data_IF_646283269204
#
_entry.id   IF_646283269204
#
_cell.length_a   1.000
_cell.length_b   1.000
_cell.length_c   1.000
_cell.angle_alpha   90.00
_cell.angle_beta   90.00
_cell.angle_gamma   90.00
#
_symmetry.space_group_name_H-M   'P 1'
#
loop_
_entity.id
_entity.type
_entity.pdbx_description
1 polymer ?
#
# COMPACT_ATOMS: atom_id res chain seq x y z
N UNK A 1 -21.83 -19.83 -11.22
CA UNK A 1 -22.62 -19.57 -12.83
C UNK A 1 -23.01 -20.74 -12.88
N UNK A 2 -21.67 -21.22 -13.39
CA UNK A 2 -22.38 -23.08 -13.94
C UNK A 2 -22.74 -23.97 -13.49
N UNK A 3 -22.38 -23.51 -11.92
CA UNK A 3 -23.24 -24.93 -10.88
C UNK A 3 -24.64 -24.08 -10.63
N UNK A 4 -24.66 -22.79 -10.55
CA UNK A 4 -26.12 -22.44 -9.85
C UNK A 4 -27.17 -21.65 -10.82
N UNK A 5 -26.67 -21.71 -12.15
CA UNK A 5 -27.57 -20.91 -12.85
C UNK A 5 -29.11 -21.47 -13.26
N UNK A 6 -29.79 -20.45 -13.23
CA UNK A 6 -31.03 -20.85 -13.58
C UNK A 6 -32.16 -21.90 -11.89
N UNK A 7 -31.33 -21.79 -10.87
CA UNK A 7 -31.66 -22.06 -9.73
C UNK A 7 -32.84 -21.47 -9.00
N UNK A 8 -32.37 -19.90 -8.79
CA UNK A 8 -33.01 -19.48 -7.93
C UNK A 8 -33.87 -18.39 -9.46
N UNK A 9 -35.62 -18.77 -8.64
CA UNK A 9 -36.77 -18.41 -9.24
C UNK A 9 -37.99 -18.24 -8.47
N UNK A 10 -38.49 -17.01 -8.97
CA UNK A 10 -40.05 -16.17 -7.70
C UNK A 10 -40.76 -17.69 -7.87
N UNK A 11 -41.39 -17.96 -6.11
CA UNK A 11 -41.88 -18.71 -5.61
C UNK A 11 -41.09 -20.37 -5.43
N UNK A 12 -39.46 -20.20 -5.24
CA UNK A 12 -38.56 -21.09 -5.28
C UNK A 12 -38.50 -21.47 -4.05
N UNK A 13 -37.99 -22.92 -3.76
CA UNK A 13 -37.22 -22.95 -2.27
C UNK A 13 -38.73 -23.48 -1.29
N UNK A 14 -39.78 -23.69 -1.88
CA UNK A 14 -40.72 -23.87 -0.58
C UNK A 14 -40.90 -25.05 0.41
N UNK A 15 -39.90 -26.16 -0.07
CA UNK A 15 -39.85 -26.80 0.94
C UNK A 15 -39.08 -27.04 2.09
N UNK A 16 -38.16 -25.60 2.04
CA UNK A 16 -37.33 -25.19 2.84
C UNK A 16 -37.54 -24.04 4.11
N UNK A 17 -37.19 -23.19 5.05
CA UNK A 17 -37.35 -22.91 5.90
C UNK A 17 -37.10 -21.39 5.34
N UNK A 18 -36.64 -21.14 3.95
CA UNK A 18 -36.40 -20.12 3.68
C UNK A 18 -37.52 -19.65 2.67
N UNK A 19 -38.20 -20.46 2.40
CA UNK A 19 -39.61 -19.99 1.94
C UNK A 19 -40.19 -19.01 1.51
N UNK A 20 -40.56 -18.07 2.67
CA UNK A 20 -40.72 -16.72 3.05
C UNK A 20 -40.39 -16.03 2.12
N UNK A 21 -38.80 -15.79 2.36
CA UNK A 21 -38.15 -14.94 1.24
C UNK A 21 -37.89 -15.52 0.13
N UNK A 22 -38.35 -16.19 -0.73
CA UNK A 22 -38.78 -16.36 -2.06
C UNK A 22 -40.08 -15.98 -2.65
N UNK A 23 -40.75 -15.77 -1.83
CA UNK A 23 -42.30 -15.88 -2.02
C UNK A 23 -42.19 -14.97 -3.33
N UNK A 24 -43.28 -14.65 -4.14
CA UNK A 24 -43.77 -14.02 -4.78
C UNK A 24 -45.45 -14.30 -5.67
N UNK A 25 -46.18 -13.56 -4.48
CA UNK A 25 -47.65 -13.56 -4.48
C UNK A 25 -48.64 -12.33 -4.94
N UNK A 26 -49.61 -12.42 -5.92
CA UNK A 26 -50.94 -11.09 -6.14
C UNK A 26 -51.62 -11.09 -4.94
N UNK A 27 -51.24 -10.47 -4.62
CA UNK A 27 -52.56 -10.24 -3.21
C UNK A 27 -53.70 -9.30 -3.84
N UNK A 28 -55.27 -9.48 -4.06
CA UNK A 28 -55.98 -8.56 -4.71
C UNK A 28 -56.96 -8.30 -3.20
N UNK A 29 -56.69 -6.74 -2.78
CA UNK A 29 -57.70 -5.85 -1.92
C UNK A 29 -58.34 -4.94 -2.52
N UNK A 30 -59.52 -5.44 -2.47
CA UNK A 30 -60.44 -4.46 -3.54
C UNK A 30 -60.34 -4.51 -5.16
N UNK A 31 -60.23 -3.63 -5.18
CA UNK A 31 -59.41 -3.20 -6.48
C UNK A 31 -58.13 -3.01 -7.07
N UNK A 32 -57.32 -3.17 -6.12
CA UNK A 32 -56.21 -2.79 -6.42
C UNK A 32 -55.33 -4.43 -6.01
N UNK A 33 -54.53 -4.77 -6.56
CA UNK A 33 -53.18 -6.06 -6.88
C UNK A 33 -51.93 -5.36 -6.27
N UNK A 34 -51.63 -5.71 -5.06
CA UNK A 34 -50.32 -5.66 -4.57
C UNK A 34 -49.71 -7.16 -4.72
N UNK A 35 -48.34 -6.77 -4.80
CA UNK A 35 -47.52 -7.93 -4.86
C UNK A 35 -46.90 -8.08 -3.61
N UNK A 36 -46.82 -9.22 -2.97
CA UNK A 36 -46.01 -9.62 -2.11
C UNK A 36 -44.78 -10.47 -2.85
N UNK A 37 -43.66 -9.64 -2.54
CA UNK A 37 -42.62 -10.62 -2.79
C UNK A 37 -41.19 -10.76 -1.75
N UNK A 38 -40.76 -11.21 -2.07
CA UNK A 38 -39.29 -11.58 -0.89
C UNK A 38 -37.88 -11.14 -1.19
N UNK A 39 -37.73 -10.58 -3.02
CA UNK A 39 -36.96 -9.88 -3.45
C UNK A 39 -35.63 -10.81 -3.26
N UNK A 40 -35.06 -11.97 -2.44
CA UNK A 40 -34.00 -12.78 -2.75
C UNK A 40 -33.97 -13.85 -3.66
N UNK A 41 -35.21 -14.05 -4.54
CA UNK A 41 -34.91 -14.68 -5.88
C UNK A 41 -34.05 -13.61 -6.89
N UNK A 42 -34.10 -12.34 -7.10
CA UNK A 42 -32.99 -11.42 -7.81
C UNK A 42 -31.45 -11.86 -7.75
N UNK A 43 -31.13 -12.20 -5.91
CA UNK A 43 -30.06 -12.71 -5.84
C UNK A 43 -29.97 -14.11 -6.50
N UNK A 44 -29.43 -14.32 -7.94
CA UNK A 44 -28.85 -15.21 -8.81
C UNK A 44 -27.77 -15.16 -9.40
N UNK A 45 -27.36 -16.64 -10.00
CA UNK A 45 -26.32 -16.23 -10.57
C UNK A 45 -25.96 -16.65 -12.09
N UNK A 46 -27.46 -16.05 -12.28
CA UNK A 46 -27.42 -16.16 -14.18
C UNK A 46 -26.45 -15.48 -14.80
N UNK A 47 -26.15 -14.20 -14.35
CA UNK A 47 -24.81 -13.54 -15.28
C UNK A 47 -24.42 -12.88 -14.28
N UNK A 48 -22.91 -12.68 -14.64
CA UNK A 48 -21.90 -12.63 -14.16
C UNK A 48 -21.86 -10.93 -13.07
N UNK A 49 -22.78 -10.01 -13.75
CA UNK A 49 -23.29 -8.97 -12.77
C UNK A 49 -24.12 -9.38 -11.86
N UNK A 50 -24.94 -9.94 -11.40
CA UNK A 50 -25.68 -10.63 -10.59
C UNK A 50 -25.41 -11.50 -9.69
N UNK A 51 -24.16 -12.06 -10.36
CA UNK A 51 -23.06 -13.26 -9.35
C UNK A 51 -22.31 -12.31 -8.48
N UNK A 52 -21.77 -11.01 -9.43
CA UNK A 52 -21.08 -10.34 -8.11
C UNK A 52 -21.40 -9.34 -7.18
N UNK A 53 -23.24 -8.76 -7.37
CA UNK A 53 -24.29 -8.49 -6.46
C UNK A 53 -24.20 -9.26 -5.42
N UNK A 54 -24.73 -10.50 -5.42
CA UNK A 54 -24.82 -11.82 -5.19
C UNK A 54 -23.46 -11.90 -4.17
N UNK A 55 -22.60 -11.94 -4.47
CA UNK A 55 -21.45 -12.45 -4.08
C UNK A 55 -20.98 -11.08 -3.16
N UNK A 56 -21.17 -9.88 -3.45
CA UNK A 56 -21.14 -8.50 -2.65
C UNK A 56 -21.84 -8.56 -1.29
N UNK A 57 -23.16 -9.22 -1.38
CA UNK A 57 -24.29 -8.88 -0.58
C UNK A 57 -23.84 -10.15 0.45
N UNK A 58 -23.06 -11.41 0.14
CA UNK A 58 -22.56 -12.17 0.99
C UNK A 58 -21.33 -11.51 1.75
N UNK A 59 -20.65 -10.59 1.21
CA UNK A 59 -19.24 -10.10 1.93
C UNK A 59 -19.91 -9.57 2.92
N UNK A 60 -21.07 -8.85 2.95
CA UNK A 60 -21.58 -7.95 4.23
C UNK A 60 -21.97 -8.93 5.42
N UNK A 61 -22.24 -10.52 5.36
CA UNK A 61 -22.27 -11.87 6.30
C UNK A 61 -23.63 -11.16 6.94
N UNK A 62 -24.32 -10.39 6.33
CA UNK A 62 -26.09 -10.11 6.86
C UNK A 62 -26.83 -11.12 5.86
N UNK A 63 -27.95 -12.04 6.93
CA UNK A 63 -28.70 -13.07 6.30
C UNK A 63 -27.91 -14.01 4.92
N UNK A 64 -26.96 -14.27 4.82
CA UNK A 64 -26.54 -14.83 4.20
C UNK A 64 -26.80 -16.27 4.15
N UNK A 65 -27.19 -16.59 5.10
CA UNK A 65 -27.74 -18.02 5.39
C UNK A 65 -29.05 -18.27 4.47
N UNK A 66 -29.73 -17.21 3.91
CA UNK A 66 -30.93 -17.23 3.71
C UNK A 66 -30.64 -17.97 1.71
N UNK A 67 -29.79 -17.34 1.26
CA UNK A 67 -29.02 -17.43 0.00
C UNK A 67 -28.87 -18.65 0.24
N UNK A 68 -27.49 -19.04 0.51
CA UNK A 68 -27.15 -20.62 1.16
C UNK A 68 -28.05 -21.29 1.03
N UNK A 69 -29.42 -21.39 2.29
CA UNK A 69 -30.38 -22.55 2.37
C UNK A 69 -31.58 -22.90 1.06
N UNK A 70 -31.84 -21.43 0.50
CA UNK A 70 -32.00 -21.35 -0.74
C UNK A 70 -31.42 -21.98 -2.20
N UNK A 71 -30.18 -21.99 -2.29
CA UNK A 71 -29.25 -22.57 -3.18
C UNK A 71 -29.17 -23.94 -2.93
N UNK A 72 -29.40 -24.42 -1.69
CA UNK A 72 -29.52 -26.01 -1.10
C UNK A 72 -29.93 -26.75 -1.28
N UNK A 73 -31.79 -26.28 -1.35
CA UNK A 73 -32.80 -26.56 -1.25
C UNK A 73 -33.29 -27.31 -2.72
N UNK A 74 -32.60 -26.47 -3.43
CA UNK A 74 -32.81 -26.92 -5.01
C UNK A 74 -31.63 -27.27 -5.83
N UNK A 75 -30.35 -28.14 -5.05
CA UNK A 75 -29.18 -28.24 -5.53
C UNK A 75 -28.99 -29.62 -4.32
N UNK A 76 -27.72 -29.29 -3.51
CA UNK A 76 -27.50 -30.10 -2.80
C UNK A 76 -26.39 -29.92 -1.90
N UNK A 77 -27.14 -30.69 -1.16
CA UNK A 77 -25.84 -30.27 0.43
C UNK A 77 -24.40 -29.72 0.43
N UNK A 78 -23.93 -30.32 -0.76
CA UNK A 78 -22.55 -29.74 -1.00
C UNK A 78 -22.22 -28.44 -1.25
N UNK A 79 -23.16 -27.65 -1.69
CA UNK A 79 -23.39 -26.18 -1.93
C UNK A 79 -23.24 -25.74 -0.80
N UNK A 80 -23.59 -26.04 0.29
CA UNK A 80 -23.41 -25.54 1.45
C UNK A 80 -21.87 -25.32 2.13
N UNK A 81 -21.31 -26.28 1.55
CA UNK A 81 -19.32 -26.16 1.50
C UNK A 81 -18.55 -25.29 0.87
N UNK A 82 -19.78 -24.79 -0.67
CA UNK A 82 -19.19 -23.48 -1.36
C UNK A 82 -19.13 -22.73 -0.52
N UNK A 83 -20.43 -22.04 0.35
CA UNK A 83 -21.26 -20.38 0.66
C UNK A 83 -19.84 -20.87 2.07
N UNK A 84 -20.10 -21.76 3.03
CA UNK A 84 -18.99 -22.15 4.09
C UNK A 84 -17.35 -21.70 3.91
N UNK A 85 -16.84 -21.85 2.70
CA UNK A 85 -15.59 -21.47 2.42
C UNK A 85 -15.32 -20.49 1.63
N UNK A 86 -16.19 -19.66 0.58
CA UNK A 86 -16.50 -18.34 0.82
C UNK A 86 -16.85 -17.75 1.92
N UNK A 87 -17.35 -17.72 2.74
CA UNK A 87 -17.58 -16.86 3.71
C UNK A 87 -15.80 -17.08 4.58
N UNK A 88 -15.36 -18.00 4.56
CA UNK A 88 -14.29 -18.09 5.27
C UNK A 88 -12.85 -17.50 5.10
N UNK A 89 -12.78 -17.72 3.14
CA UNK A 89 -11.91 -16.77 2.65
C UNK A 89 -12.14 -15.21 2.56
N UNK A 90 -13.40 -14.75 2.73
CA UNK A 90 -13.86 -13.16 2.53
C UNK A 90 -13.68 -12.73 4.07
N UNK A 91 -14.16 -13.39 5.08
CA UNK A 91 -13.38 -12.75 6.34
C UNK A 91 -12.37 -12.61 6.03
N UNK A 92 -11.12 -13.14 5.91
CA UNK A 92 -9.66 -13.62 6.21
C UNK A 92 -9.42 -12.51 5.40
N UNK A 93 -10.09 -12.30 3.52
CA UNK A 93 -9.43 -11.30 2.75
C UNK A 93 -9.86 -9.42 3.32
N UNK A 94 -11.35 -9.84 3.92
CA UNK A 94 -11.70 -8.26 4.81
C UNK A 94 -10.89 -7.93 5.69
N UNK A 95 -10.30 -8.75 6.54
CA UNK A 95 -9.60 -8.14 7.84
C UNK A 95 -8.34 -8.23 7.42
N UNK A 96 -8.02 -8.56 6.62
CA UNK A 96 -6.06 -8.18 6.23
C UNK A 96 -6.74 -6.78 5.30
N UNK A 97 -7.67 -6.27 4.26
CA UNK A 97 -7.74 -5.31 3.68
C UNK A 97 -7.78 -3.98 4.91
N UNK A 98 -8.87 -4.25 5.54
CA UNK A 98 -9.30 -3.03 6.20
C UNK A 98 -7.80 -3.12 8.20
N UNK A 99 -6.95 -4.14 8.13
CA UNK A 99 -6.18 -4.08 9.16
C UNK A 99 -5.10 -3.19 8.52
N UNK A 100 -4.84 -3.13 6.87
CA UNK A 100 -3.46 -2.72 6.34
C UNK A 100 -3.96 -0.94 5.90
N UNK A 101 -4.99 -0.97 5.97
CA UNK A 101 -5.98 0.22 5.65
C UNK A 101 -5.64 1.20 7.02
N UNK A 102 -6.42 0.44 8.16
CA UNK A 102 -6.26 0.91 9.45
C UNK A 102 -4.31 1.44 9.73
N UNK A 103 -3.88 0.50 9.80
CA UNK A 103 -2.16 1.06 10.01
C UNK A 103 -2.14 1.96 8.79
N UNK A 104 -2.13 2.28 7.62
CA UNK A 104 -1.49 3.08 6.64
C UNK A 104 -2.20 4.19 7.55
N UNK A 105 -3.38 4.38 7.81
CA UNK A 105 -4.40 5.74 8.45
C UNK A 105 -3.89 5.85 9.83
N UNK A 106 -3.57 5.08 10.89
CA UNK A 106 -2.58 5.62 11.89
C UNK A 106 -1.42 5.85 11.76
N UNK A 107 -0.76 5.47 11.06
CA UNK A 107 0.88 5.74 11.00
C UNK A 107 0.78 7.01 9.94
N UNK A 108 -0.39 7.53 8.88
CA UNK A 108 -0.20 8.94 8.36
C UNK A 108 -0.77 9.64 9.64
N UNK A 109 -1.58 9.61 10.44
CA UNK A 109 -1.80 10.64 11.34
C UNK A 109 -1.23 10.81 12.79
N UNK A 110 -0.19 9.47 12.95
CA UNK A 110 0.53 9.37 14.00
C UNK A 110 1.76 10.06 13.55
N UNK A 111 2.32 10.63 11.89
CA UNK A 111 3.31 11.19 11.49
C UNK A 111 3.06 12.41 11.24
N UNK A 112 1.54 12.93 10.86
CA UNK A 112 1.53 14.10 10.91
C UNK A 112 1.08 14.86 12.00
N UNK A 113 0.98 14.35 13.13
CA UNK A 113 1.27 14.50 14.72
C UNK A 113 2.66 15.52 14.82
N UNK A 114 3.29 14.29 14.42
CA UNK A 114 4.77 14.73 14.72
C UNK A 114 5.19 15.68 14.00
N UNK A 115 4.69 15.76 12.70
CA UNK A 115 5.22 16.63 11.83
C UNK A 115 5.15 18.28 11.70
N UNK A 116 3.69 18.51 12.52
CA UNK A 116 3.40 19.79 12.82
C UNK A 116 3.73 20.62 13.58
N UNK A 117 4.86 19.70 14.45
CA UNK A 117 5.97 20.45 15.11
C UNK A 117 6.66 21.05 14.36
N UNK A 118 7.25 20.77 13.31
CA UNK A 118 8.38 20.57 12.42
C UNK A 118 7.52 21.83 10.68
N UNK A 119 6.52 22.08 10.66
CA UNK A 119 5.17 22.87 9.28
C UNK A 119 6.11 24.25 9.55
N UNK A 120 7.10 24.47 10.32
CA UNK A 120 7.37 26.46 9.76
C UNK A 120 8.51 26.20 8.67
N UNK A 121 8.96 25.40 8.31
CA UNK A 121 9.98 24.94 7.54
C UNK A 121 9.98 23.90 6.87
N UNK A 122 9.67 24.04 5.36
CA UNK A 122 8.67 23.30 4.17
C UNK A 122 9.70 22.13 3.45
N UNK A 123 11.07 22.13 4.21
CA UNK A 123 12.25 21.12 4.10
C UNK A 123 13.11 20.55 4.46
N UNK A 124 14.31 20.01 4.02
CA UNK A 124 15.81 19.85 5.30
C UNK A 124 17.10 21.08 4.69
N UNK A 125 16.60 21.68 5.45
CA UNK A 125 17.50 22.64 5.27
C UNK A 125 18.68 22.00 5.81
N UNK A 126 20.38 22.38 5.17
CA UNK A 126 21.14 22.39 5.70
C UNK A 126 22.42 23.54 5.19
N UNK A 127 22.85 24.08 6.45
CA UNK A 127 23.99 24.98 6.35
C UNK A 127 25.42 24.63 6.82
N UNK A 128 26.01 25.02 5.38
CA UNK A 128 27.81 24.32 5.14
C UNK A 128 28.41 25.69 4.85
N UNK A 129 29.29 26.12 6.30
CA UNK A 129 30.35 27.26 5.70
C UNK A 129 31.68 25.99 5.19
N UNK A 130 32.19 26.78 4.25
CA UNK A 130 33.03 26.71 3.44
C UNK A 130 34.33 28.17 3.87
N UNK A 131 35.75 27.57 4.07
CA UNK A 131 36.63 29.22 3.99
C UNK A 131 37.22 29.34 3.05
N UNK A 132 38.12 30.45 2.69
CA UNK A 132 38.40 30.67 1.76
C UNK A 132 39.96 29.60 1.41
N UNK A 133 40.36 29.36 2.36
CA UNK A 133 41.98 28.17 2.49
C UNK A 133 40.98 26.62 1.89
N UNK A 134 39.62 25.86 2.22
CA UNK A 134 39.03 24.95 1.70
C UNK A 134 38.87 25.12 0.35
N UNK A 135 38.40 26.47 -0.62
CA UNK A 135 38.12 26.23 -1.58
C UNK A 135 39.34 26.71 -2.75
N UNK A 136 40.10 27.29 -1.70
CA UNK A 136 41.79 27.17 -2.81
C UNK A 136 41.89 25.75 -2.93
N UNK A 137 41.56 25.13 -2.27
CA UNK A 137 42.49 23.61 -1.93
C UNK A 137 41.91 22.68 -3.19
N UNK A 138 40.39 22.98 -3.00
CA UNK A 138 39.47 22.74 -4.16
C UNK A 138 40.18 22.91 -5.64
N UNK A 139 40.19 24.26 -5.98
CA UNK A 139 40.63 24.65 -6.80
C UNK A 139 42.12 24.30 -7.35
N UNK A 140 42.81 24.13 -6.49
CA UNK A 140 44.28 23.52 -6.57
C UNK A 140 44.00 22.08 -7.44
N UNK A 141 43.15 21.11 -6.61
CA UNK A 141 42.85 19.63 -6.73
C UNK A 141 42.37 20.06 -8.33
N UNK A 142 41.18 20.90 -8.83
CA UNK A 142 40.58 20.85 -10.19
C UNK A 142 41.49 21.46 -11.19
N UNK A 143 42.47 22.24 -10.97
CA UNK A 143 43.30 22.05 -12.02
C UNK A 143 44.48 20.95 -12.30
N UNK A 144 44.19 20.37 -10.98
CA UNK A 144 45.91 19.02 -11.63
C UNK A 144 44.86 18.20 -12.03
N UNK A 145 43.75 17.90 -11.65
CA UNK A 145 43.01 16.42 -12.25
C UNK A 145 42.43 16.72 -13.69
N UNK A 146 42.90 17.79 -14.66
CA UNK A 146 42.11 17.86 -15.64
C UNK A 146 40.84 18.00 -15.81
N UNK A 147 40.10 18.25 -14.80
CA UNK A 147 38.98 18.29 -14.13
C UNK A 147 37.96 19.07 -15.30
N UNK A 148 36.99 18.88 -15.19
CA UNK A 148 35.52 19.73 -16.25
C UNK A 148 35.93 21.42 -16.19
N UNK A 149 36.62 21.50 -17.50
CA UNK A 149 37.08 23.52 -17.23
C UNK A 149 35.46 23.94 -16.75
N UNK A 150 34.28 23.53 -17.23
CA UNK A 150 33.91 24.26 -16.86
C UNK A 150 32.67 24.71 -15.30
N UNK A 151 33.72 24.25 -14.73
CA UNK A 151 33.61 24.36 -12.70
C UNK A 151 34.79 25.51 -12.18
N UNK A 152 35.84 25.64 -13.28
CA UNK A 152 36.96 26.51 -12.33
C UNK A 152 36.26 28.04 -12.67
N UNK A 153 35.99 28.74 -13.10
CA UNK A 153 35.55 30.31 -13.36
C UNK A 153 34.21 30.48 -12.02
N UNK A 154 33.76 29.17 -11.99
CA UNK A 154 32.34 29.67 -10.71
C UNK A 154 33.24 29.88 -9.42
N UNK A 155 33.86 28.69 -9.14
CA UNK A 155 34.65 28.64 -8.11
C UNK A 155 35.90 29.91 -7.94
N UNK A 156 36.47 30.23 -8.97
CA UNK A 156 36.96 32.19 -8.79
C UNK A 156 36.14 32.99 -9.01
N UNK A 157 34.96 33.00 -9.20
CA UNK A 157 33.77 33.65 -9.33
C UNK A 157 33.31 33.97 -7.20
N UNK A 158 33.33 33.15 -6.85
CA UNK A 158 32.98 32.82 -5.50
C UNK A 158 33.98 33.61 -4.37
N UNK A 159 35.87 33.17 -4.57
CA UNK A 159 36.96 33.19 -4.25
C UNK A 159 36.91 35.35 -4.48
N UNK A 160 36.70 35.78 -5.61
CA UNK A 160 36.57 37.06 -5.98
C UNK A 160 35.72 37.71 -4.84
N UNK A 161 34.76 37.02 -5.38
CA UNK A 161 33.26 37.57 -3.92
C UNK A 161 33.67 37.67 -3.20
N UNK A 162 34.47 36.85 -2.03
CA UNK A 162 34.89 36.91 -1.14
C UNK A 162 36.10 37.86 -0.61
N UNK A 163 36.83 37.79 -1.57
CA UNK A 163 37.10 38.77 -1.27
C UNK A 163 37.68 40.21 -1.31
N UNK A 164 36.34 40.75 -2.48
CA UNK A 164 35.70 41.88 -2.43
C UNK A 164 34.76 42.36 -1.30
N UNK A 165 34.06 41.45 -0.49
CA UNK A 165 33.69 41.77 1.15
C UNK A 165 34.29 41.20 1.97
N UNK A 166 35.96 41.31 2.34
CA UNK A 166 36.70 41.15 2.96
C UNK A 166 36.50 39.75 4.20
N UNK A 167 35.54 38.83 3.25
CA UNK A 167 35.22 38.03 4.07
C UNK A 167 35.86 36.42 4.36
N UNK A 168 36.22 35.91 5.17
CA UNK A 168 37.14 34.50 5.23
C UNK A 168 36.53 33.55 4.90
N UNK A 169 34.90 33.23 5.33
CA UNK A 169 34.24 32.23 5.38
C UNK A 169 32.64 32.56 4.12
N UNK A 170 32.12 31.71 3.47
CA UNK A 170 30.66 31.96 2.59
C UNK A 170 29.94 30.21 3.88
N UNK A 171 28.36 30.70 3.63
CA UNK A 171 27.39 30.10 4.28
C UNK A 171 26.95 29.54 2.90
N UNK A 172 27.03 28.56 2.68
CA UNK A 172 26.47 27.74 1.75
C UNK A 172 24.60 27.26 2.50
N UNK A 173 23.79 27.52 2.01
CA UNK A 173 22.66 26.85 2.64
C UNK A 173 21.58 25.91 1.31
N UNK A 174 21.80 24.87 1.85
CA UNK A 174 20.80 23.41 0.77
C UNK A 174 19.17 23.56 1.30
N UNK A 175 18.06 23.41 0.08
CA UNK A 175 17.32 23.10 0.79
C UNK A 175 17.15 21.93 -0.03
N UNK A 176 16.42 20.41 0.35
CA UNK A 176 16.03 19.53 -0.22
C UNK A 176 14.55 19.68 0.77
N UNK A 177 13.15 19.34 -0.43
CA UNK A 177 12.05 18.62 0.00
C UNK A 177 11.86 17.20 0.53
N UNK A 178 11.49 16.91 1.76
CA UNK A 178 11.31 15.72 2.28
C UNK A 178 10.53 14.76 1.93
N UNK A 179 10.99 13.60 1.24
CA UNK A 179 10.59 12.45 0.53
C UNK A 179 10.18 11.17 1.73
N UNK A 180 9.21 10.30 0.63
CA UNK A 180 8.81 9.24 1.83
C UNK A 180 9.73 8.42 2.53
N UNK A 181 10.92 8.21 1.73
CA UNK A 181 12.13 7.45 2.46
C UNK A 181 12.50 8.79 3.99
N UNK A 182 12.71 9.54 4.13
CA UNK A 182 13.10 10.46 5.33
C UNK A 182 11.92 10.34 6.45
N UNK A 183 10.82 9.89 5.94
CA UNK A 183 9.62 9.84 6.87
C UNK A 183 9.97 8.16 7.24
N UNK A 184 10.01 7.17 6.66
CA UNK A 184 9.69 6.10 6.80
C UNK A 184 11.42 5.88 7.87
N UNK A 185 12.69 6.32 8.08
CA UNK A 185 14.01 6.64 8.68
C UNK A 185 13.32 6.87 9.72
N UNK A 186 12.45 7.93 9.91
CA UNK A 186 12.13 8.71 11.26
C UNK A 186 11.36 8.12 12.23
N UNK A 187 10.08 7.00 11.80
CA UNK A 187 9.06 5.85 11.47
C UNK A 187 9.91 4.66 12.63
N UNK A 188 10.47 4.10 12.00
CA UNK A 188 11.26 2.89 12.58
C UNK A 188 12.94 3.30 13.11
N UNK A 189 12.97 4.87 13.57
CA UNK A 189 14.07 4.64 14.09
C UNK A 189 14.92 4.18 14.92
N UNK A 190 13.95 3.38 15.50
CA UNK A 190 14.26 2.16 16.89
C UNK A 190 14.22 0.92 16.15
N UNK A 191 14.33 0.35 15.46
CA UNK A 191 13.88 -0.63 14.65
C UNK A 191 15.46 -0.99 13.94
N UNK A 192 15.51 0.57 12.97
CA UNK A 192 16.94 0.82 12.11
C UNK A 192 17.53 0.36 12.49
N UNK A 193 18.23 0.45 14.34
CA UNK A 193 19.67 0.60 14.83
C UNK A 193 19.43 -0.92 14.93
N UNK A 194 18.49 -1.80 15.42
CA UNK A 194 18.74 -3.37 15.63
C UNK A 194 18.49 -4.00 14.20
N UNK A 195 18.50 -3.50 13.23
CA UNK A 195 18.55 -3.93 11.84
C UNK A 195 20.54 -3.71 11.75
N UNK A 196 20.80 -3.09 11.59
CA UNK A 196 21.66 -2.56 11.35
C UNK A 196 23.11 -3.40 12.30
N UNK A 197 22.61 -3.38 13.91
CA UNK A 197 23.25 -4.31 14.46
C UNK A 197 23.18 -5.75 13.92
N UNK A 198 22.37 -6.22 13.73
CA UNK A 198 22.22 -7.84 12.91
C UNK A 198 22.71 -8.25 11.46
N UNK A 199 22.79 -6.80 10.91
CA UNK A 199 23.45 -7.33 9.85
C UNK A 199 24.93 -6.73 10.07
N UNK A 200 25.30 -6.20 10.64
CA UNK A 200 26.92 -6.28 11.10
C UNK A 200 27.33 -7.77 11.54
N UNK A 201 26.29 -8.20 12.56
CA UNK A 201 26.77 -9.44 13.06
C UNK A 201 26.78 -10.65 11.95
N UNK A 202 25.60 -10.28 11.39
CA UNK A 202 25.96 -11.53 9.67
C UNK A 202 26.86 -10.95 8.65
N UNK A 203 27.47 -10.05 8.44
CA UNK A 203 28.61 -9.61 7.66
C UNK A 203 30.21 -10.33 8.38
N UNK A 204 30.16 -9.80 10.04
CA UNK A 204 31.20 -10.56 10.65
C UNK A 204 31.51 -11.94 10.48
N UNK A 205 29.92 -12.74 10.96
CA UNK A 205 29.72 -14.16 10.79
C UNK A 205 30.54 -14.43 9.39
N UNK A 206 30.08 -14.07 8.27
CA UNK A 206 30.41 -14.47 6.69
C UNK A 206 31.83 -14.26 6.75
N UNK A 207 32.56 -13.00 7.46
CA UNK A 207 33.90 -12.90 6.66
C UNK A 207 34.41 -14.15 8.16
N UNK A 208 33.95 -14.43 9.22
CA UNK A 208 34.53 -15.63 9.58
C UNK A 208 34.44 -16.87 8.93
N UNK A 209 33.49 -17.20 8.88
CA UNK A 209 33.00 -18.64 7.68
C UNK A 209 33.67 -18.35 6.43
N UNK A 210 33.71 -17.31 5.90
CA UNK A 210 34.24 -17.00 4.48
C UNK A 210 35.91 -17.03 4.33
N UNK A 211 36.97 -17.59 4.85
CA UNK A 211 38.46 -18.22 5.03
C UNK A 211 38.79 -18.88 3.48
N UNK A 212 37.61 -18.98 2.02
CA UNK A 212 37.45 -19.44 1.39
C UNK A 212 36.45 -18.66 0.44
N UNK A 213 36.28 -17.80 -0.12
CA UNK A 213 36.36 -17.71 -1.54
C UNK A 213 35.93 -15.97 -1.82
N UNK A 214 36.48 -15.33 -3.00
CA UNK A 214 36.44 -14.13 -3.10
C UNK A 214 34.76 -14.10 -3.37
N UNK A 215 33.74 -13.19 -2.76
CA UNK A 215 32.59 -13.02 -3.51
C UNK A 215 32.38 -11.55 -3.96
N UNK A 216 32.49 -11.08 -5.65
CA UNK A 216 32.23 -10.31 -6.68
C UNK A 216 30.50 -9.40 -5.68
N UNK A 217 31.65 -7.94 -5.28
CA UNK A 217 30.13 -6.60 -4.67
C UNK A 217 29.49 -6.83 -5.65
N UNK A 218 28.09 -7.37 -5.46
CA UNK A 218 27.17 -6.69 -6.29
C UNK A 218 26.63 -5.37 -5.46
N UNK A 219 26.60 -4.31 -5.85
CA UNK A 219 25.68 -3.00 -5.16
C UNK A 219 24.63 -2.96 -4.87
N UNK A 220 23.90 -2.89 -3.76
CA UNK A 220 22.42 -3.12 -3.70
C UNK A 220 21.74 -2.36 -4.39
N UNK A 221 21.58 -3.73 -5.42
CA UNK A 221 20.18 -3.24 -6.77
C UNK A 221 18.90 -2.34 -6.13
N UNK A 222 18.65 -1.74 -6.36
CA UNK A 222 17.61 -0.57 -6.63
C UNK A 222 16.23 -1.61 -7.16
N UNK A 223 15.27 -2.41 -6.08
CA UNK A 223 13.84 -2.76 -6.13
C UNK A 223 13.72 -2.67 -7.59
N UNK A 224 13.54 -3.21 -8.23
CA UNK A 224 12.99 -4.26 -9.97
C UNK A 224 11.85 -3.25 -9.86
N UNK A 225 11.60 -1.83 -10.57
CA UNK A 225 10.54 -1.33 -11.61
C UNK A 225 9.82 -2.38 -12.44
N UNK A 226 8.42 -2.47 -11.89
CA UNK A 226 8.11 -3.51 -12.70
C UNK A 226 8.01 -2.88 -13.71
N UNK A 227 8.23 -4.65 -14.85
CA UNK A 227 7.29 -4.34 -16.08
C UNK A 227 5.96 -5.05 -16.03
N UNK A 228 5.21 -3.68 -16.96
CA UNK A 228 3.53 -3.77 -17.19
C UNK A 228 3.72 -4.84 -18.09
N UNK A 229 2.64 -6.14 -18.08
CA UNK A 229 2.85 -7.03 -19.55
C UNK A 229 1.37 -6.36 -19.98
N UNK A 230 1.89 -6.21 -21.54
CA UNK A 230 0.07 -5.73 -22.58
C UNK A 230 -0.33 -6.67 -22.75
#
# INVERSE_FOLDING_TARGET
MEFFCGILYPNCCNTSTVADAYRWRNRTVGNRTVVEDGYYYLNNFDNILNSFVTLFELTVVNNWYIIMEGVTSQTSHWSRLYFMTFYIVTMVVMTIIVAFILEAFVFRMNFSRKNQDSEVDGGITVEKELSKDELLAVLKLSREARGAAADIPRLLKVLSQMERNEQGTVVFLGRRSRTKSDLSLKMYQEEIREWYEEHTRKQEQQQSDGSGAPATQQPPGGRQRSQTIT
#
